data_IF_553909670332
#
_entry.id   IF_553909670332
#
_cell.length_a   1.000
_cell.length_b   1.000
_cell.length_c   1.000
_cell.angle_alpha   90.00
_cell.angle_beta   90.00
_cell.angle_gamma   90.00
#
_symmetry.space_group_name_H-M   'P 1'
#
loop_
_entity.id
_entity.type
_entity.pdbx_description
1 polymer ?
#
# COMPACT_ATOMS: atom_id res chain seq x y z
N UNK A 1 -35.13 10.41 2.91
CA UNK A 1 -34.49 10.41 4.30
C UNK A 1 -32.81 9.84 3.94
N UNK A 2 -31.83 10.50 4.56
CA UNK A 2 -30.48 9.95 4.49
C UNK A 2 -30.05 9.82 6.07
N UNK A 3 -29.00 8.33 5.99
CA UNK A 3 -28.79 8.20 7.12
C UNK A 3 -28.03 9.15 7.95
N UNK A 4 -28.27 9.19 9.10
CA UNK A 4 -27.27 9.89 10.12
C UNK A 4 -26.14 9.48 10.21
N UNK A 5 -25.18 9.97 11.34
CA UNK A 5 -23.87 10.54 11.34
C UNK A 5 -23.30 9.07 12.02
N UNK A 6 -24.36 7.76 13.01
CA UNK A 6 -24.09 7.32 13.73
C UNK A 6 -24.65 5.92 13.17
N UNK A 7 -25.19 5.76 12.06
CA UNK A 7 -25.68 4.84 11.29
C UNK A 7 -24.42 4.74 10.19
N UNK A 8 -23.81 5.56 9.83
CA UNK A 8 -22.68 5.66 8.62
C UNK A 8 -21.63 4.88 9.38
N UNK A 9 -20.95 5.60 10.74
CA UNK A 9 -20.04 5.06 11.47
C UNK A 9 -20.43 3.28 11.76
N UNK A 10 -21.69 3.11 11.79
CA UNK A 10 -21.85 1.51 12.07
C UNK A 10 -21.65 1.33 10.71
N UNK A 11 -22.33 1.27 9.79
CA UNK A 11 -21.90 0.85 8.55
C UNK A 11 -20.39 0.79 8.57
N UNK A 12 -19.69 1.75 8.50
CA UNK A 12 -18.41 1.60 8.40
C UNK A 12 -17.55 0.96 8.92
N UNK A 13 -17.99 0.71 10.57
CA UNK A 13 -17.42 -0.25 11.40
C UNK A 13 -17.75 -2.07 10.60
N UNK A 14 -19.05 -2.15 10.59
CA UNK A 14 -19.59 -3.36 9.88
C UNK A 14 -18.74 -3.45 8.68
N UNK A 15 -18.24 -3.08 8.20
CA UNK A 15 -17.78 -3.49 6.72
C UNK A 15 -15.82 -3.59 6.69
N UNK A 16 -15.73 -3.00 7.77
CA UNK A 16 -14.18 -2.88 8.27
C UNK A 16 -14.24 -4.66 8.47
N UNK A 17 -15.08 -5.23 9.76
CA UNK A 17 -14.94 -6.22 10.20
C UNK A 17 -15.34 -7.15 9.13
N UNK A 18 -16.27 -6.73 8.30
CA UNK A 18 -16.18 -7.61 7.35
C UNK A 18 -14.94 -7.85 6.66
N UNK A 19 -14.15 -7.20 6.22
CA UNK A 19 -12.91 -7.56 5.31
C UNK A 19 -11.93 -8.01 6.45
N UNK A 20 -11.69 -7.58 7.29
CA UNK A 20 -10.97 -8.25 8.95
C UNK A 20 -11.24 -10.05 8.38
N UNK A 21 -12.39 -10.14 8.64
CA UNK A 21 -12.51 -11.82 8.70
C UNK A 21 -12.18 -12.48 7.39
N UNK A 22 -13.08 -11.86 6.38
CA UNK A 22 -12.02 -12.31 4.88
C UNK A 22 -10.60 -12.26 4.78
N UNK A 23 -9.48 -11.40 5.52
CA UNK A 23 -8.77 -11.38 5.11
C UNK A 23 -7.63 -12.17 5.98
N UNK A 24 -8.30 -12.49 7.19
CA UNK A 24 -8.08 -13.81 8.14
C UNK A 24 -8.06 -14.86 7.69
N UNK A 25 -9.48 -15.58 7.03
CA UNK A 25 -10.02 -16.59 6.47
C UNK A 25 -9.11 -16.68 5.33
N UNK A 26 -8.39 -16.08 4.26
CA UNK A 26 -7.67 -16.29 3.32
C UNK A 26 -6.06 -16.76 3.94
N UNK A 27 -5.74 -16.01 4.64
CA UNK A 27 -4.32 -16.10 5.47
C UNK A 27 -4.13 -17.19 6.34
N UNK A 28 -5.62 -18.05 7.20
CA UNK A 28 -4.99 -19.04 7.33
C UNK A 28 -5.40 -20.00 6.38
N UNK A 29 -5.82 -20.34 5.40
CA UNK A 29 -5.93 -21.05 4.65
C UNK A 29 -4.81 -20.98 3.65
N UNK A 30 -4.32 -19.55 3.14
CA UNK A 30 -2.82 -19.80 2.54
C UNK A 30 -1.65 -20.63 3.34
N UNK A 31 -1.73 -20.30 4.92
CA UNK A 31 -0.49 -21.28 5.95
C UNK A 31 -1.26 -22.61 5.72
N UNK A 32 -2.51 -22.68 5.76
CA UNK A 32 -2.73 -24.53 5.68
C UNK A 32 -3.11 -25.18 4.07
N UNK A 33 -2.96 -24.64 2.95
CA UNK A 33 -2.54 -25.06 1.88
C UNK A 33 -2.02 -23.91 0.53
N UNK A 34 -0.97 -23.32 0.88
CA UNK A 34 -0.23 -22.93 0.01
C UNK A 34 -0.22 -23.25 -1.09
N UNK A 35 0.00 -24.66 -1.35
CA UNK A 35 0.29 -25.25 -2.47
C UNK A 35 -0.98 -24.98 -3.10
N UNK A 36 -2.12 -25.31 -2.67
CA UNK A 36 -3.01 -25.30 -3.62
C UNK A 36 -3.54 -23.87 -4.03
N UNK A 37 -3.40 -23.13 -2.77
CA UNK A 37 -3.70 -21.28 -3.35
C UNK A 37 -2.61 -21.30 -4.63
N UNK A 38 -1.58 -21.85 -4.41
CA UNK A 38 -0.58 -21.26 -5.72
C UNK A 38 -1.39 -21.94 -6.63
N UNK A 39 -1.46 -23.09 -7.11
CA UNK A 39 -2.02 -23.35 -8.19
C UNK A 39 -3.47 -22.81 -8.64
N UNK A 40 -4.06 -22.56 -7.46
CA UNK A 40 -5.52 -21.63 -7.76
C UNK A 40 -5.12 -20.50 -8.23
N UNK A 41 -4.17 -19.93 -8.26
CA UNK A 41 -4.06 -18.65 -8.69
C UNK A 41 -3.34 -19.01 -10.01
N UNK A 42 -2.44 -20.25 -10.30
CA UNK A 42 -2.02 -20.29 -11.56
C UNK A 42 -3.15 -21.01 -13.03
N UNK A 43 -3.91 -21.22 -12.17
CA UNK A 43 -5.28 -22.06 -12.91
C UNK A 43 -5.99 -20.58 -13.10
N UNK A 44 -6.76 -19.60 -12.48
CA UNK A 44 -7.23 -18.41 -12.68
C UNK A 44 -6.71 -17.91 -13.67
N UNK A 45 -5.27 -17.73 -13.85
CA UNK A 45 -4.64 -16.63 -15.17
C UNK A 45 -4.54 -17.85 -16.43
N UNK A 46 -4.47 -19.25 -16.73
CA UNK A 46 -4.59 -19.78 -17.68
C UNK A 46 -6.02 -19.80 -18.03
N UNK A 47 -6.45 -19.31 -17.14
CA UNK A 47 -8.36 -19.73 -17.38
C UNK A 47 -8.73 -18.38 -18.25
N UNK A 48 -8.09 -17.12 -17.57
CA UNK A 48 -7.80 -16.16 -18.51
C UNK A 48 -7.21 -15.67 -20.08
N UNK A 49 -6.49 -16.51 -19.87
CA UNK A 49 -5.43 -16.90 -21.03
C UNK A 49 -6.59 -17.24 -21.82
N UNK A 50 -7.20 -18.10 -21.88
CA UNK A 50 -7.27 -19.36 -22.14
C UNK A 50 -8.97 -18.71 -22.76
N UNK A 51 -9.53 -18.07 -22.35
CA UNK A 51 -10.67 -16.89 -22.80
C UNK A 51 -10.04 -16.10 -23.80
N UNK A 52 -9.49 -15.27 -23.55
CA UNK A 52 -8.48 -14.36 -24.75
C UNK A 52 -8.33 -14.99 -26.08
N UNK A 53 -7.43 -16.42 -25.47
CA UNK A 53 -7.13 -17.20 -26.97
C UNK A 53 -8.45 -17.76 -27.67
N UNK A 54 -9.76 -18.03 -27.13
CA UNK A 54 -10.34 -18.38 -27.68
C UNK A 54 -11.04 -17.45 -27.90
N UNK A 55 -11.06 -15.99 -27.91
CA UNK A 55 -12.02 -14.76 -28.26
C UNK A 55 -11.27 -14.55 -29.49
N UNK A 56 -9.77 -14.38 -29.72
CA UNK A 56 -9.21 -14.55 -30.71
C UNK A 56 -9.59 -15.48 -31.98
N UNK A 57 -9.71 -16.86 -31.52
CA UNK A 57 -9.63 -17.48 -32.56
C UNK A 57 -11.15 -17.71 -33.01
N UNK A 58 -12.27 -17.17 -32.48
CA UNK A 58 -13.45 -16.76 -33.10
C UNK A 58 -13.65 -15.82 -33.54
N UNK A 59 -13.27 -14.58 -33.26
CA UNK A 59 -13.00 -13.46 -33.91
C UNK A 59 -12.11 -13.49 -35.30
N UNK A 60 -11.17 -14.24 -35.25
CA UNK A 60 -10.39 -14.64 -36.34
C UNK A 60 -11.14 -15.51 -37.62
N UNK A 61 -12.63 -16.44 -36.95
CA UNK A 61 -13.30 -17.20 -38.44
C UNK A 61 -14.40 -16.73 -38.18
N UNK A 62 -15.06 -15.56 -37.83
CA UNK A 62 -16.52 -15.31 -37.53
C UNK A 62 -16.05 -14.01 -38.46
N UNK A 63 -16.66 -13.29 -39.61
CA UNK A 63 -16.90 -12.11 -40.00
C UNK A 63 -17.75 -11.11 -39.41
N UNK A 64 -17.36 -10.90 -37.84
CA UNK A 64 -18.35 -9.87 -37.05
C UNK A 64 -18.02 -10.29 -35.42
N UNK A 65 -17.78 -9.48 -34.39
CA UNK A 65 -17.09 -9.74 -33.33
C UNK A 65 -18.42 -11.26 -32.81
N UNK A 66 -17.80 -12.36 -32.46
CA UNK A 66 -18.28 -13.09 -31.76
C UNK A 66 -18.87 -12.88 -30.11
N UNK A 67 -20.00 -13.52 -29.87
CA UNK A 67 -19.97 -13.83 -28.10
C UNK A 67 -18.83 -13.32 -27.44
N UNK A 68 -18.25 -12.31 -27.26
CA UNK A 68 -17.47 -12.10 -26.23
C UNK A 68 -18.24 -12.42 -24.72
N UNK A 69 -17.26 -13.09 -23.43
CA UNK A 69 -17.70 -13.39 -22.58
C UNK A 69 -17.17 -12.44 -21.12
N UNK A 70 -17.45 -10.75 -21.59
CA UNK A 70 -16.44 -9.78 -20.79
C UNK A 70 -16.86 -10.16 -18.96
N UNK A 71 -18.15 -10.53 -18.76
CA UNK A 71 -18.63 -10.70 -17.34
C UNK A 71 -17.74 -12.04 -16.82
N UNK A 72 -17.48 -12.79 -17.58
CA UNK A 72 -17.03 -14.54 -17.10
C UNK A 72 -15.40 -13.69 -16.89
N UNK A 73 -14.83 -13.05 -17.55
CA UNK A 73 -13.26 -12.47 -17.76
C UNK A 73 -13.33 -11.20 -16.64
N UNK A 74 -14.30 -10.58 -16.69
CA UNK A 74 -13.95 -9.59 -15.02
C UNK A 74 -14.40 -10.30 -13.56
N UNK A 75 -15.28 -11.72 -13.55
CA UNK A 75 -15.22 -12.02 -12.76
C UNK A 75 -13.82 -12.78 -12.23
N UNK A 76 -12.95 -13.84 -13.22
CA UNK A 76 -11.66 -14.12 -13.04
C UNK A 76 -10.67 -12.71 -12.55
N UNK A 77 -11.02 -11.69 -12.81
CA UNK A 77 -9.97 -10.71 -12.61
C UNK A 77 -10.22 -10.37 -11.08
N UNK A 78 -11.25 -10.20 -11.20
CA UNK A 78 -11.62 -10.00 -9.54
C UNK A 78 -11.37 -10.66 -8.59
N UNK A 79 -11.38 -12.26 -9.20
CA UNK A 79 -11.20 -13.33 -7.90
C UNK A 79 -9.27 -13.32 -8.36
N UNK A 80 -8.96 -13.53 -8.91
CA UNK A 80 -7.18 -13.06 -8.68
C UNK A 80 -7.34 -11.77 -7.80
N UNK A 81 -7.27 -11.02 -8.32
CA UNK A 81 -7.07 -9.63 -7.72
C UNK A 81 -7.01 -9.61 -6.36
N UNK A 82 -8.30 -10.07 -5.76
CA UNK A 82 -8.69 -10.87 -4.29
C UNK A 82 -7.67 -11.80 -3.66
N UNK A 83 -7.35 -12.54 -4.05
CA UNK A 83 -6.80 -13.70 -3.86
C UNK A 83 -5.23 -13.29 -3.62
N UNK A 84 -4.45 -12.56 -4.70
CA UNK A 84 -2.97 -12.20 -5.01
C UNK A 84 -3.05 -10.76 -3.49
N UNK A 85 -4.28 -10.06 -3.55
CA UNK A 85 -4.04 -9.04 -2.36
C UNK A 85 -3.74 -10.08 -1.07
N UNK A 86 -4.34 -11.26 -1.07
CA UNK A 86 -4.28 -11.69 0.64
C UNK A 86 -3.10 -12.70 0.22
N UNK A 87 -2.68 -13.12 -0.95
CA UNK A 87 -1.59 -14.10 -0.56
C UNK A 87 -0.32 -13.17 -0.32
N UNK A 88 -0.01 -12.21 -0.79
CA UNK A 88 1.02 -10.99 -0.72
C UNK A 88 1.20 -10.96 0.72
N UNK A 89 0.25 -10.73 1.65
CA UNK A 89 0.14 -10.43 2.98
C UNK A 89 0.50 -11.35 4.03
N UNK A 90 0.26 -12.94 3.33
CA UNK A 90 0.36 -14.26 4.21
C UNK A 90 2.21 -14.73 4.05
N UNK A 91 2.85 -13.91 2.83
CA UNK A 91 4.39 -14.44 2.47
C UNK A 91 5.20 -13.84 3.50
N UNK A 92 4.69 -12.63 4.00
CA UNK A 92 5.54 -11.58 5.15
C UNK A 92 5.48 -12.09 6.70
N UNK A 93 4.37 -13.17 6.83
CA UNK A 93 4.25 -13.54 7.81
C UNK A 93 4.88 -14.66 8.35
N UNK A 94 5.15 -15.34 6.77
CA UNK A 94 5.96 -16.92 7.59
C UNK A 94 7.51 -16.55 7.42
N UNK A 95 8.20 -15.90 8.60
CA UNK A 95 9.72 -15.72 8.87
C UNK A 95 9.62 -17.26 9.77
N UNK A 96 10.08 -18.37 9.12
CA UNK A 96 10.84 -19.50 9.26
C UNK A 96 10.97 -19.65 11.04
N UNK A 97 9.86 -19.99 11.61
CA UNK A 97 10.37 -20.29 13.14
C UNK A 97 11.25 -21.51 13.37
N UNK A 98 12.14 -21.12 13.39
CA UNK A 98 13.54 -21.70 13.99
C UNK A 98 12.97 -22.84 14.82
N UNK A 99 13.22 -24.52 15.02
CA UNK A 99 13.06 -24.85 15.58
C UNK A 99 13.56 -24.97 16.94
N UNK A 100 12.83 -25.08 17.93
CA UNK A 100 13.30 -24.94 19.48
C UNK A 100 13.36 -26.87 19.66
N UNK A 101 14.68 -26.19 20.50
CA UNK A 101 14.95 -28.21 21.05
C UNK A 101 13.45 -28.41 22.16
N UNK A 102 13.39 -29.37 22.37
CA UNK A 102 12.33 -30.37 23.30
C UNK A 102 12.20 -29.88 24.75
N UNK A 103 11.53 -29.41 25.59
CA UNK A 103 11.69 -29.16 26.64
C UNK A 103 12.02 -30.62 27.78
N UNK A 104 12.99 -30.63 28.37
CA UNK A 104 12.90 -31.10 29.72
C UNK A 104 12.16 -31.19 30.70
N UNK A 105 11.44 -32.22 30.83
CA UNK A 105 10.49 -32.40 32.12
C UNK A 105 11.33 -31.67 33.31
N UNK A 106 10.83 -30.93 34.18
CA UNK A 106 10.99 -30.41 35.49
C UNK A 106 10.11 -31.51 36.22
N UNK A 107 10.72 -32.03 37.42
CA UNK A 107 10.28 -32.62 38.76
C UNK A 107 10.16 -31.23 39.30
N UNK A 108 9.14 -31.98 40.77
CA UNK A 108 8.51 -30.95 42.00
C UNK A 108 9.26 -30.08 42.67
N UNK A 109 8.13 -28.81 43.27
CA UNK A 109 9.05 -27.94 43.58
C UNK A 109 9.64 -27.65 44.68
N UNK A 110 10.49 -26.61 45.21
CA UNK A 110 10.77 -26.14 46.72
C UNK A 110 11.03 -24.52 46.26
N UNK A 111 10.44 -23.90 46.81
CA UNK A 111 9.98 -22.54 47.71
C UNK A 111 11.30 -21.40 47.59
N UNK A 112 10.52 -20.38 47.58
CA UNK A 112 11.04 -18.69 48.43
C UNK A 112 11.78 -17.61 47.73
N UNK A 113 11.17 -17.00 47.28
CA UNK A 113 11.84 -15.71 48.18
C UNK A 113 12.03 -14.27 47.42
N UNK A 114 11.52 -13.45 47.44
CA UNK A 114 11.56 -12.04 47.32
C UNK A 114 12.29 -11.49 45.83
N UNK A 115 11.39 -10.36 45.84
CA UNK A 115 12.05 -8.90 44.99
C UNK A 115 10.71 -8.22 43.65
N UNK A 116 10.31 -7.19 44.21
CA UNK A 116 9.30 -6.23 43.39
C UNK A 116 10.28 -5.68 42.48
N UNK A 117 10.16 -5.31 41.19
CA UNK A 117 9.81 -4.12 40.60
C UNK A 117 10.03 -3.65 39.23
N UNK A 118 9.24 -3.00 38.13
CA UNK A 118 8.68 -2.99 37.47
C UNK A 118 9.90 -2.04 36.21
N UNK A 119 9.69 -1.89 34.68
CA UNK A 119 10.00 -1.01 34.08
C UNK A 119 10.65 -1.70 33.33
N UNK A 120 10.63 -2.53 31.64
CA UNK A 120 10.54 -1.01 30.50
C UNK A 120 10.50 -2.25 29.26
N UNK A 121 8.96 -2.20 28.63
CA UNK A 121 9.09 -2.49 27.39
C UNK A 121 9.48 -0.92 26.44
N UNK A 122 10.73 -2.38 26.00
CA UNK A 122 11.33 -1.34 24.47
C UNK A 122 10.44 -2.43 23.42
N UNK A 123 10.30 -1.84 22.98
CA UNK A 123 8.98 -2.47 21.35
C UNK A 123 10.35 -2.14 20.64
N UNK A 124 10.87 -3.18 19.76
CA UNK A 124 11.59 -3.88 19.01
C UNK A 124 10.37 -3.45 17.92
N UNK A 125 11.03 -2.17 17.21
CA UNK A 125 10.49 -1.61 16.00
C UNK A 125 10.82 -2.59 15.06
N UNK A 126 10.34 -4.00 14.48
CA UNK A 126 10.45 -4.54 13.81
C UNK A 126 10.50 -3.47 12.32
N UNK A 127 11.07 -3.31 11.50
CA UNK A 127 11.14 -2.27 10.21
C UNK A 127 10.35 -3.37 9.10
N UNK A 128 8.88 -3.75 9.20
CA UNK A 128 8.40 -4.56 8.03
C UNK A 128 8.74 -3.64 6.84
N UNK A 129 9.33 -4.44 5.64
CA UNK A 129 9.09 -4.52 4.18
C UNK A 129 8.11 -4.35 3.65
N UNK A 130 6.90 -4.47 4.31
CA UNK A 130 5.71 -4.08 3.08
C UNK A 130 5.26 -2.63 3.54
N UNK A 131 4.49 -2.46 2.17
CA UNK A 131 3.47 -1.32 2.64
C UNK A 131 3.04 -0.93 3.93
N UNK A 132 2.86 0.11 4.51
CA UNK A 132 2.28 0.56 5.67
C UNK A 132 0.88 0.50 5.42
N UNK A 133 -0.15 -0.45 6.07
CA UNK A 133 -1.55 -0.25 6.43
C UNK A 133 -1.87 1.15 6.59
N UNK A 134 -1.32 2.05 6.99
CA UNK A 134 -1.58 3.62 7.22
C UNK A 134 0.17 4.50 6.71
N UNK A 135 -0.52 5.37 6.14
CA UNK A 135 0.79 6.43 5.83
C UNK A 135 1.08 7.35 7.65
N UNK A 136 2.32 7.12 7.91
CA UNK A 136 2.93 7.58 9.26
C UNK A 136 3.76 8.74 9.31
N UNK A 137 4.55 8.57 8.12
CA UNK A 137 5.33 9.54 7.63
C UNK A 137 5.70 9.63 6.51
N UNK A 138 6.02 11.83 5.77
CA UNK A 138 6.91 11.66 4.64
C UNK A 138 7.05 10.50 4.30
N UNK A 139 8.47 9.61 4.63
CA UNK A 139 8.88 8.92 3.69
C UNK A 139 8.29 7.56 3.70
N UNK A 140 7.20 7.74 4.25
CA UNK A 140 5.94 6.67 4.02
C UNK A 140 5.54 6.54 2.32
N UNK A 141 5.30 8.37 2.78
CA UNK A 141 4.31 8.88 1.28
C UNK A 141 5.66 8.70 -0.22
N UNK A 142 6.63 8.70 0.10
CA UNK A 142 7.93 8.71 -0.74
C UNK A 142 8.06 7.28 -1.31
N UNK A 143 8.30 6.21 -0.58
CA UNK A 143 7.93 4.75 -0.54
C UNK A 143 7.10 4.03 -1.56
N UNK A 144 5.27 4.74 -0.99
CA UNK A 144 4.31 4.26 -1.96
C UNK A 144 4.24 5.02 -3.46
N UNK A 145 4.95 6.04 -3.57
CA UNK A 145 5.16 6.82 -4.90
C UNK A 145 6.09 6.27 -5.54
N UNK A 146 7.41 5.59 -4.73
CA UNK A 146 7.93 4.85 -5.68
C UNK A 146 7.67 3.71 -6.17
N UNK A 147 7.06 2.90 -5.26
CA UNK A 147 5.96 2.15 -6.03
C UNK A 147 4.87 2.04 -7.27
N UNK A 148 4.21 2.99 -7.33
CA UNK A 148 3.79 3.75 -8.09
C UNK A 148 4.16 3.74 -9.57
N UNK A 149 5.22 4.58 -9.14
CA UNK A 149 6.34 4.63 -10.28
C UNK A 149 7.05 3.61 -10.66
N UNK A 150 7.18 2.34 -10.15
CA UNK A 150 7.67 0.77 -10.51
C UNK A 150 6.51 -0.09 -11.57
N UNK A 151 5.34 0.62 -10.79
CA UNK A 151 3.81 -0.72 -11.22
C UNK A 151 3.99 0.01 -12.51
N UNK A 152 3.88 1.42 -12.89
CA UNK A 152 3.75 2.05 -14.13
C UNK A 152 4.49 1.94 -15.27
N UNK A 153 6.22 2.07 -14.68
CA UNK A 153 7.41 1.56 -15.01
C UNK A 153 7.55 0.50 -16.36
N UNK A 154 6.50 -0.65 -15.38
CA UNK A 154 6.60 -1.90 -15.91
C UNK A 154 5.57 -2.37 -16.89
N UNK A 155 3.95 -1.22 -16.46
CA UNK A 155 2.77 -1.64 -17.21
C UNK A 155 2.61 -1.11 -18.46
N UNK A 156 3.12 0.12 -17.80
CA UNK A 156 2.48 1.03 -19.17
C UNK A 156 3.49 2.60 -19.11
N UNK A 157 4.87 1.87 -19.76
CA UNK A 157 5.75 3.18 -19.50
C UNK A 157 5.88 4.28 -20.75
N UNK A 158 4.54 4.46 -21.56
CA UNK A 158 4.23 5.53 -22.40
C UNK A 158 3.67 6.73 -21.42
N UNK A 159 3.14 5.97 -20.15
CA UNK A 159 1.77 6.87 -19.79
C UNK A 159 2.93 8.45 -18.86
N UNK A 160 2.22 9.55 -19.17
CA UNK A 160 2.18 10.68 -18.25
C UNK A 160 2.46 10.21 -16.81
N UNK A 161 2.15 9.59 -15.97
CA UNK A 161 2.03 9.23 -14.94
C UNK A 161 3.20 8.98 -13.95
N UNK A 162 3.95 8.37 -14.62
CA UNK A 162 5.40 7.88 -13.83
C UNK A 162 6.17 9.80 -13.95
N UNK A 163 5.88 9.77 -14.67
CA UNK A 163 6.46 11.37 -14.32
C UNK A 163 6.31 12.44 -13.73
N UNK A 164 5.17 12.69 -13.64
CA UNK A 164 4.12 13.45 -12.43
C UNK A 164 4.58 12.80 -11.32
N UNK A 165 4.30 11.43 -11.10
CA UNK A 165 4.37 11.16 -9.77
C UNK A 165 6.17 11.34 -9.08
N UNK A 166 7.09 10.63 -10.05
CA UNK A 166 8.75 11.08 -9.97
C UNK A 166 8.28 12.60 -9.46
N UNK A 167 7.45 13.55 -10.08
CA UNK A 167 7.81 14.99 -9.49
C UNK A 167 7.25 15.46 -8.31
N UNK A 168 6.22 14.79 -8.18
CA UNK A 168 5.64 15.03 -6.65
C UNK A 168 6.11 14.17 -5.50
N UNK A 169 6.79 13.29 -5.95
CA UNK A 169 7.72 12.36 -4.79
C UNK A 169 8.99 13.49 -4.64
N UNK A 170 9.34 14.61 -5.19
CA UNK A 170 10.52 15.53 -4.66
C UNK A 170 10.86 16.46 -4.16
N UNK A 171 8.80 17.11 -4.05
CA UNK A 171 7.96 17.76 -3.53
C UNK A 171 7.42 17.46 -2.09
N UNK A 172 7.71 16.26 -1.40
CA UNK A 172 7.47 15.71 -0.37
C UNK A 172 8.31 16.43 0.78
N UNK A 173 9.29 16.35 0.38
CA UNK A 173 10.39 17.00 1.23
C UNK A 173 10.26 18.65 1.61
N UNK A 174 9.60 19.19 0.75
CA UNK A 174 10.09 20.55 0.04
C UNK A 174 9.09 21.21 1.50
N UNK A 175 10.01 22.87 1.82
CA UNK A 175 9.33 23.26 2.27
C UNK A 175 7.66 24.11 1.40
N UNK A 176 7.17 25.36 1.32
CA UNK A 176 6.23 26.05 0.92
C UNK A 176 6.51 26.89 0.26
N UNK A 177 7.85 27.23 0.74
CA UNK A 177 8.45 28.43 -0.36
C UNK A 177 9.69 28.14 -1.02
N UNK A 178 10.05 26.74 -0.74
CA UNK A 178 10.69 25.89 -1.87
C UNK A 178 10.19 25.13 -2.62
N UNK A 179 8.59 24.82 -2.54
CA UNK A 179 7.77 24.30 -3.55
C UNK A 179 7.18 25.60 -4.23
N UNK A 180 7.27 26.87 -4.07
CA UNK A 180 6.76 27.88 -5.02
C UNK A 180 8.06 28.60 -5.53
N UNK A 181 9.38 28.21 -4.89
CA UNK A 181 10.44 28.40 -5.69
C UNK A 181 10.30 27.79 -6.94
N UNK A 182 9.95 25.99 -6.81
CA UNK A 182 10.32 24.92 -8.19
C UNK A 182 9.11 25.26 -9.03
N UNK A 183 7.83 25.06 -8.14
CA UNK A 183 6.41 24.93 -8.99
C UNK A 183 6.56 26.74 -9.77
N UNK A 184 6.63 27.93 -9.18
CA UNK A 184 6.19 28.87 -9.43
C UNK A 184 6.72 30.46 -9.01
N UNK A 185 8.14 30.20 -9.61
CA UNK A 185 9.06 31.42 -9.20
C UNK A 185 8.04 32.75 -9.25
N UNK A 186 7.41 33.05 -10.35
CA UNK A 186 6.85 34.27 -10.35
C UNK A 186 5.92 34.34 -9.14
N UNK A 187 5.19 33.70 -9.16
CA UNK A 187 4.24 33.75 -7.51
C UNK A 187 4.54 34.03 -6.30
N UNK A 188 5.91 33.62 -5.79
CA UNK A 188 6.79 33.64 -5.04
C UNK A 188 6.66 35.54 -4.63
N UNK A 189 7.09 36.47 -5.53
CA UNK A 189 6.53 37.87 -5.57
C UNK A 189 5.21 38.13 -5.04
N UNK A 190 4.23 37.66 -5.32
CA UNK A 190 3.13 38.19 -5.15
C UNK A 190 2.63 37.33 -3.47
N UNK A 191 3.11 36.33 -3.58
CA UNK A 191 3.23 36.02 -2.73
C UNK A 191 3.60 36.94 -1.00
N UNK A 192 5.15 36.68 -1.69
CA UNK A 192 6.06 37.83 -0.34
C UNK A 192 5.19 39.35 -0.33
N UNK A 193 4.40 39.73 -1.49
CA UNK A 193 3.77 41.22 -1.06
C UNK A 193 2.77 41.32 -0.20
N UNK A 194 2.32 39.74 -0.59
CA UNK A 194 0.50 39.55 0.24
C UNK A 194 0.93 39.28 1.96
N UNK A 195 2.02 38.49 2.23
CA UNK A 195 2.85 38.05 3.34
C UNK A 195 3.45 39.04 4.12
N UNK A 196 3.33 40.37 3.96
CA UNK A 196 4.14 41.44 4.52
C UNK A 196 5.86 41.23 4.83
N UNK A 197 6.13 40.45 4.45
CA UNK A 197 7.56 39.97 4.58
C UNK A 197 8.51 40.87 3.25
N UNK A 198 9.49 42.21 4.15
CA UNK A 198 9.88 43.05 3.38
C UNK A 198 11.56 42.33 2.55
N UNK A 199 11.42 42.60 1.25
CA UNK A 199 12.77 42.61 0.31
C UNK A 199 14.28 42.47 1.35
N UNK A 200 14.72 41.90 1.61
CA UNK A 200 16.22 41.89 2.54
C UNK A 200 17.42 42.51 1.77
N UNK A 201 16.96 43.03 0.19
CA UNK A 201 18.13 43.83 -0.67
C UNK A 201 18.04 45.20 -0.67
N UNK A 202 17.44 45.82 0.61
CA UNK A 202 17.37 47.40 0.68
C UNK A 202 17.54 48.53 1.73
N UNK A 203 18.32 47.39 2.69
CA UNK A 203 18.54 48.57 3.73
C UNK A 203 20.54 48.88 3.63
N UNK A 204 21.38 48.66 2.70
CA UNK A 204 22.92 48.75 2.94
C UNK A 204 23.10 50.04 1.92
N UNK A 205 22.43 50.90 1.87
CA UNK A 205 23.26 51.95 1.06
C UNK A 205 21.90 53.11 0.76
N UNK A 206 21.80 53.63 2.33
CA UNK A 206 21.24 55.37 2.20
C UNK A 206 21.66 55.90 3.94
N UNK A 207 22.99 55.73 4.45
CA UNK A 207 23.44 56.38 5.51
C UNK A 207 24.68 56.80 5.04
N UNK A 208 24.73 57.63 4.39
CA UNK A 208 25.87 58.47 3.98
C UNK A 208 25.06 59.63 3.06
N UNK A 209 25.90 60.87 3.52
CA UNK A 209 25.34 62.28 2.89
C UNK A 209 24.17 63.06 3.52
#
# INVERSE_FOLDING_TARGET
SGLNASEKAALASAHSQLLNRVRSGCAAQIDQAGEAMTSLLGDARAAIAALDAVETALNARIEGNGPAVPELKRFLQRLLTTLERNSAAGAVANGAAKPSPPPAEPATPVRNGHGADTMASVASYEQSTGLPDRISSRDDVVKCLDLVVAFYDRTEPSSPIPHLARRVRRMVHMDFVELMEDLAPSGLKEFRLLAGVPDAKKTAQKDER
#
